data_IF_637238593320
#
_entry.id   IF_637238593320
#
_cell.length_a   1.000
_cell.length_b   1.000
_cell.length_c   1.000
_cell.angle_alpha   90.00
_cell.angle_beta   90.00
_cell.angle_gamma   90.00
#
_symmetry.space_group_name_H-M   'P 1'
#
loop_
_entity.id
_entity.type
_entity.pdbx_description
1 polymer ?
#
# COMPACT_ATOMS: atom_id res chain seq x y z
N UNK A 1 -6.75 -3.56 5.33
CA UNK A 1 -5.89 -4.30 4.70
C UNK A 1 -4.84 -4.60 5.46
N UNK A 2 -4.02 -5.24 4.68
CA UNK A 2 -2.17 -5.80 4.98
C UNK A 2 -1.37 -5.00 4.53
N UNK A 3 -0.34 -4.70 5.76
CA UNK A 3 0.99 -3.74 5.07
C UNK A 3 1.99 -4.46 6.00
N UNK A 4 3.28 -4.39 5.08
CA UNK A 4 4.69 -4.49 5.44
C UNK A 4 5.31 -3.59 5.47
N UNK A 5 6.51 -3.28 6.37
CA UNK A 5 7.26 -2.31 5.59
C UNK A 5 8.22 -2.95 5.91
N UNK A 6 9.25 -3.34 5.17
CA UNK A 6 10.51 -3.92 4.67
C UNK A 6 11.50 -3.38 4.12
N UNK A 7 13.09 -3.55 4.45
CA UNK A 7 14.01 -3.23 3.22
C UNK A 7 14.58 -3.94 2.15
N UNK A 8 13.96 -5.30 2.41
CA UNK A 8 14.33 -5.76 0.93
C UNK A 8 12.97 -6.57 1.06
N UNK A 9 12.31 -6.40 -0.47
CA UNK A 9 10.81 -6.94 -1.32
C UNK A 9 11.44 -8.56 -1.57
N UNK A 10 11.18 -9.38 -0.27
CA UNK A 10 11.68 -10.55 -0.60
C UNK A 10 10.43 -11.58 -1.20
N UNK A 11 10.46 -12.99 -1.91
CA UNK A 11 9.44 -13.33 -2.05
C UNK A 11 8.28 -14.11 -1.08
N UNK A 12 9.14 -14.10 0.21
CA UNK A 12 8.54 -14.75 1.56
C UNK A 12 8.04 -13.90 1.95
N UNK A 13 8.95 -12.91 2.01
CA UNK A 13 8.08 -11.76 2.61
C UNK A 13 6.39 -11.02 2.16
N UNK A 14 6.37 -11.07 0.65
CA UNK A 14 5.25 -10.96 -0.25
C UNK A 14 4.16 -12.05 0.23
N UNK A 15 4.99 -13.37 0.02
CA UNK A 15 3.93 -14.22 -0.17
C UNK A 15 3.14 -14.80 1.53
N UNK A 16 3.85 -13.93 2.71
CA UNK A 16 3.48 -14.16 4.17
C UNK A 16 2.26 -12.65 4.15
N UNK A 17 2.59 -11.95 3.50
CA UNK A 17 1.87 -11.13 3.46
C UNK A 17 0.27 -11.16 2.65
N UNK A 18 0.20 -11.89 1.12
CA UNK A 18 -0.80 -12.35 0.74
C UNK A 18 -1.12 -13.34 1.44
N UNK A 19 -0.72 -14.26 2.30
CA UNK A 19 -1.12 -15.32 3.23
C UNK A 19 -1.82 -15.18 4.19
N UNK A 20 -1.70 -13.42 4.84
CA UNK A 20 -2.03 -12.67 6.37
C UNK A 20 -3.16 -11.88 5.40
N UNK A 21 -3.11 -11.55 4.12
CA UNK A 21 -4.41 -10.36 4.00
C UNK A 21 -5.60 -11.22 3.40
N UNK A 22 -6.35 -10.27 3.48
CA UNK A 22 -8.02 -10.86 2.76
C UNK A 22 -7.95 -11.45 1.57
N UNK A 23 -8.25 -12.29 1.23
CA UNK A 23 -8.34 -13.01 0.07
C UNK A 23 -9.15 -12.28 -1.35
N UNK A 24 -9.19 -12.11 -2.26
CA UNK A 24 -8.89 -11.26 -3.30
C UNK A 24 -9.73 -12.22 -4.31
N UNK A 25 -10.96 -11.95 -4.93
CA UNK A 25 -11.10 -12.70 -6.63
C UNK A 25 -9.58 -12.53 -7.44
N UNK A 26 -9.40 -11.42 -7.31
CA UNK A 26 -8.15 -10.21 -8.19
C UNK A 26 -7.00 -9.56 -7.80
N UNK A 27 -5.73 -10.21 -8.13
CA UNK A 27 -4.71 -9.76 -7.46
C UNK A 27 -4.01 -8.87 -8.79
N UNK A 28 -3.55 -7.41 -8.56
CA UNK A 28 -3.02 -6.73 -9.18
C UNK A 28 -2.20 -5.80 -8.68
N UNK A 29 -0.72 -6.10 -9.73
CA UNK A 29 0.48 -5.50 -9.28
C UNK A 29 1.38 -4.76 -10.22
N UNK A 30 2.77 -4.25 -10.29
CA UNK A 30 3.55 -3.42 -11.34
C UNK A 30 4.08 -4.32 -11.88
N UNK A 31 3.94 -5.93 -11.93
CA UNK A 31 4.28 -6.73 -12.52
C UNK A 31 6.24 -7.21 -12.69
N UNK A 32 6.40 -6.51 -10.96
CA UNK A 32 7.95 -7.07 -10.16
C UNK A 32 7.44 -8.76 -10.04
N UNK A 33 8.55 -9.47 -10.67
CA UNK A 33 9.07 -10.43 -11.42
C UNK A 33 8.69 -11.91 -9.71
N UNK A 34 8.41 -11.31 -8.65
CA UNK A 34 8.80 -12.10 -7.64
C UNK A 34 6.84 -12.32 -7.34
N UNK A 35 6.10 -11.33 -7.91
CA UNK A 35 4.40 -11.68 -7.90
C UNK A 35 4.08 -12.61 -9.04
N UNK A 36 4.70 -13.07 -9.60
CA UNK A 36 4.15 -13.95 -11.24
C UNK A 36 4.51 -15.75 -10.43
N UNK A 37 4.69 -15.59 -9.29
CA UNK A 37 5.94 -17.18 -8.55
C UNK A 37 4.86 -16.74 -7.28
N UNK A 38 3.63 -16.43 -6.77
CA UNK A 38 3.01 -16.11 -5.59
C UNK A 38 2.12 -17.12 -5.33
N UNK A 39 1.80 -18.07 -4.80
CA UNK A 39 0.07 -18.48 -4.52
C UNK A 39 -0.73 -17.56 -3.79
N UNK A 40 -1.82 -17.15 -4.62
CA UNK A 40 -2.78 -16.00 -4.57
C UNK A 40 -4.01 -16.84 -4.05
N UNK A 41 -4.24 -17.96 -3.29
CA UNK A 41 -4.94 -19.07 -2.71
C UNK A 41 -6.07 -19.11 -3.41
N UNK A 42 -6.18 -19.21 -4.83
CA UNK A 42 -7.51 -19.32 -6.19
C UNK A 42 -7.81 -18.33 -6.66
N UNK A 43 -6.95 -17.30 -6.40
CA UNK A 43 -7.74 -15.83 -6.87
C UNK A 43 -6.44 -15.46 -7.87
N UNK A 44 -7.07 -14.95 -9.23
CA UNK A 44 -6.48 -14.88 -10.47
C UNK A 44 -5.31 -13.41 -10.26
N UNK A 45 -4.22 -13.84 -10.60
CA UNK A 45 -3.22 -12.50 -10.40
C UNK A 45 -2.92 -12.12 -12.09
N UNK A 46 -3.87 -10.91 -12.11
CA UNK A 46 -2.97 -10.14 -13.74
C UNK A 46 -2.54 -9.24 -13.17
N UNK A 47 -1.83 -9.15 -14.24
CA UNK A 47 -0.35 -7.79 -14.62
C UNK A 47 -0.96 -6.95 -15.43
N UNK A 48 -1.54 -5.93 -14.93
CA UNK A 48 -1.74 -4.51 -15.88
C UNK A 48 -0.99 -4.60 -16.98
N UNK A 49 -1.55 -4.45 -18.44
CA UNK A 49 -0.47 -5.01 -19.57
C UNK A 49 -0.83 -3.28 -19.97
N UNK A 50 0.58 -2.81 -19.71
CA UNK A 50 0.67 -1.12 -20.06
C UNK A 50 0.44 -0.28 -18.75
N UNK A 51 1.42 0.37 -18.88
CA UNK A 51 0.98 1.93 -17.89
C UNK A 51 -0.30 2.15 -17.61
N UNK A 52 -1.46 1.88 -18.45
CA UNK A 52 -2.69 2.69 -17.98
C UNK A 52 -3.75 2.54 -16.83
N UNK A 53 -3.18 1.27 -16.06
CA UNK A 53 -3.64 1.31 -14.96
C UNK A 53 -3.34 1.59 -13.59
N UNK A 54 -1.93 2.31 -13.33
CA UNK A 54 -1.33 3.10 -12.64
C UNK A 54 -1.84 3.66 -11.79
N UNK A 55 -3.14 4.29 -12.18
CA UNK A 55 -3.98 5.93 -11.52
C UNK A 55 -3.98 5.38 -10.19
N UNK A 56 -4.78 4.39 -9.83
CA UNK A 56 -4.75 3.96 -8.33
C UNK A 56 -3.36 3.95 -7.50
N UNK A 57 -2.42 3.26 -7.77
CA UNK A 57 -1.33 3.27 -7.10
C UNK A 57 -0.07 4.42 -7.12
N UNK A 58 -0.71 5.15 -8.20
CA UNK A 58 0.14 6.98 -8.17
C UNK A 58 -0.63 7.17 -7.17
N UNK A 59 -2.04 7.20 -6.95
CA UNK A 59 -3.23 8.00 -5.91
C UNK A 59 -2.68 7.82 -4.76
N UNK A 60 -2.37 6.51 -4.63
CA UNK A 60 -2.15 6.08 -2.89
C UNK A 60 -0.76 6.99 -2.67
N UNK A 61 0.48 6.44 -3.97
CA UNK A 61 1.51 7.09 -3.34
C UNK A 61 1.75 8.59 -3.22
N UNK A 62 0.66 9.38 -4.15
CA UNK A 62 0.38 10.99 -3.80
C UNK A 62 0.13 11.34 -2.61
N UNK A 63 -0.95 10.30 -2.11
CA UNK A 63 -1.31 10.67 -0.43
C UNK A 63 -0.68 10.38 0.00
N UNK A 64 0.25 9.25 0.30
CA UNK A 64 1.07 8.92 1.12
C UNK A 64 2.54 10.61 0.67
N UNK A 65 2.91 10.75 -0.01
CA UNK A 65 4.14 11.72 0.38
C UNK A 65 3.02 13.22 0.90
N UNK A 66 1.88 13.28 0.12
CA UNK A 66 1.38 14.48 0.64
C UNK A 66 1.17 14.15 2.31
N UNK A 67 0.79 13.56 2.95
CA UNK A 67 0.89 13.31 4.33
C UNK A 67 2.23 13.21 5.21
N UNK A 68 3.17 12.18 4.16
CA UNK A 68 4.81 11.92 5.16
C UNK A 68 5.30 12.86 4.31
N UNK A 69 5.27 14.59 4.15
CA UNK A 69 6.39 14.86 3.84
C UNK A 69 7.53 14.36 3.73
N UNK A 70 7.99 13.95 4.96
CA UNK A 70 9.59 13.05 4.72
C UNK A 70 9.72 12.20 2.92
N UNK A 71 9.05 11.89 2.98
CA UNK A 71 8.66 10.87 1.40
C UNK A 71 8.56 11.59 0.23
N UNK A 72 8.37 13.12 0.41
CA UNK A 72 8.30 13.93 -0.83
C UNK A 72 9.23 14.19 -1.36
N UNK A 73 10.66 14.16 -1.21
CA UNK A 73 11.60 14.11 -1.62
C UNK A 73 12.97 13.46 -0.66
N UNK A 74 13.69 12.20 -1.83
CA UNK A 74 14.34 11.53 -1.28
C UNK A 74 15.70 12.39 -0.59
N UNK A 75 16.11 13.59 -1.20
CA UNK A 75 17.41 14.00 -1.21
C UNK A 75 17.43 15.33 0.00
N UNK A 76 16.21 15.41 0.55
CA UNK A 76 15.95 16.72 1.09
C UNK A 76 15.06 16.05 2.53
N UNK A 77 14.52 15.02 2.88
CA UNK A 77 13.81 14.85 3.44
C UNK A 77 13.93 13.57 4.12
N UNK A 78 14.32 13.13 5.20
CA UNK A 78 14.61 12.26 6.25
C UNK A 78 14.12 12.01 7.31
N UNK A 79 14.20 10.82 8.16
CA UNK A 79 13.63 10.46 9.34
C UNK A 79 15.34 10.39 9.92
N UNK A 80 15.14 10.98 11.28
CA UNK A 80 15.71 11.13 12.20
C UNK A 80 16.63 9.24 12.41
N UNK A 81 15.80 8.53 12.35
CA UNK A 81 16.18 6.59 12.14
C UNK A 81 15.02 5.92 11.39
N UNK A 82 15.39 4.92 11.12
CA UNK A 82 14.51 4.18 10.40
C UNK A 82 13.14 3.42 11.19
N UNK A 83 13.48 3.90 12.81
CA UNK A 83 12.37 3.34 13.50
C UNK A 83 11.17 4.02 13.30
N UNK A 84 11.60 5.31 13.66
CA UNK A 84 10.78 6.59 13.43
C UNK A 84 9.87 6.96 11.69
N UNK A 85 10.74 6.28 10.79
CA UNK A 85 9.89 5.72 9.52
C UNK A 85 8.65 4.55 9.61
N UNK A 86 9.31 3.70 10.33
CA UNK A 86 8.42 2.68 10.37
C UNK A 86 7.14 2.96 11.15
N UNK A 87 7.65 3.82 12.53
CA UNK A 87 6.27 4.19 13.20
C UNK A 87 5.53 5.37 12.63
N UNK A 88 5.49 6.04 11.51
CA UNK A 88 5.30 6.95 10.51
C UNK A 88 4.48 6.27 9.97
N UNK A 89 5.06 5.49 8.95
CA UNK A 89 4.15 4.74 7.85
C UNK A 89 2.75 3.44 8.53
N UNK A 90 2.99 3.12 9.66
CA UNK A 90 2.24 2.32 10.59
C UNK A 90 1.27 3.44 10.83
N UNK A 91 0.86 4.45 11.64
CA UNK A 91 0.10 4.93 11.75
C UNK A 91 -0.17 5.62 10.35
N UNK A 92 0.03 6.20 9.24
CA UNK A 92 -0.48 6.62 7.93
C UNK A 92 -1.73 5.45 7.56
N UNK A 93 -0.73 3.83 7.56
CA UNK A 93 -1.11 2.75 6.98
C UNK A 93 -2.48 2.37 8.01
N UNK A 94 -2.70 2.64 9.43
CA UNK A 94 -3.83 2.49 10.26
C UNK A 94 -5.30 3.13 9.20
N UNK A 95 -4.61 5.30 9.57
CA UNK A 95 -5.70 5.92 8.98
C UNK A 95 -6.13 6.25 7.53
N UNK A 96 -5.08 5.32 6.77
CA UNK A 96 -5.42 5.03 5.24
C UNK A 96 -6.48 4.03 5.54
N UNK A 97 -6.23 2.56 5.88
CA UNK A 97 -7.15 1.46 5.96
C UNK A 97 -8.72 2.04 6.78
N UNK A 98 -8.53 2.84 7.88
CA UNK A 98 -9.94 2.80 8.25
C UNK A 98 -10.74 4.43 7.28
N UNK A 99 -10.02 5.35 6.34
CA UNK A 99 -10.70 5.77 5.39
C UNK A 99 -10.85 4.48 4.50
N UNK A 100 -10.15 4.03 4.39
CA UNK A 100 -10.97 3.23 2.82
C UNK A 100 -12.26 2.39 3.12
N UNK A 101 -12.10 1.72 4.14
CA UNK A 101 -13.92 1.22 4.65
C UNK A 101 -14.38 2.10 5.36
N UNK A 102 -14.24 3.20 5.54
CA UNK A 102 -15.02 4.30 5.77
C UNK A 102 -15.88 5.02 4.55
N UNK A 103 -15.09 4.82 2.98
CA UNK A 103 -15.34 5.17 1.84
C UNK A 103 -16.18 4.26 1.02
N UNK A 104 -15.87 2.93 1.58
CA UNK A 104 -16.97 1.83 1.30
C UNK A 104 -18.26 1.34 1.19
N UNK A 105 -18.02 2.16 3.16
CA UNK A 105 -19.50 1.79 3.48
C UNK A 105 -20.30 3.66 3.45
N UNK A 106 -19.39 4.51 3.84
CA UNK A 106 -20.03 5.75 2.79
C UNK A 106 -19.83 6.25 1.82
N UNK A 107 -19.41 6.15 0.39
CA UNK A 107 -19.14 6.26 -0.84
C UNK A 107 -19.64 7.60 -1.20
N UNK A 108 -20.48 8.06 -1.08
CA UNK A 108 -21.05 10.01 -1.29
C UNK A 108 -20.26 10.93 -0.17
N UNK A 109 -19.68 10.60 0.69
CA UNK A 109 -19.14 11.39 1.42
C UNK A 109 -17.72 11.62 1.52
N UNK A 110 -17.21 12.70 1.41
CA UNK A 110 -15.58 13.08 1.54
C UNK A 110 -14.77 12.63 2.68
N UNK A 111 -13.87 11.28 2.75
CA UNK A 111 -13.13 11.39 3.65
C UNK A 111 -11.60 11.46 3.19
N UNK A 112 -10.71 12.31 4.54
CA UNK A 112 -9.65 12.78 4.76
C UNK A 112 -8.68 11.67 5.22
N UNK A 113 -7.62 11.49 5.06
CA UNK A 113 -6.95 10.56 5.99
C UNK A 113 -6.67 11.05 7.67
N UNK A 114 -6.45 12.03 7.71
CA UNK A 114 -5.98 12.96 8.75
C UNK A 114 -7.38 12.77 9.73
N UNK A 115 -8.52 12.43 9.30
CA UNK A 115 -9.66 12.41 10.17
C UNK A 115 -9.40 10.80 10.88
N UNK A 116 -8.62 10.20 10.76
CA UNK A 116 -9.15 8.82 11.71
C UNK A 116 -7.34 8.81 12.56
N UNK A 117 -7.17 9.68 12.76
CA UNK A 117 -6.17 9.60 13.81
C UNK A 117 -6.77 8.86 15.33
#
# INVERSE_FOLDING_TARGET
MGFRVVWQRTQEVIQELVDEAPKAKRYYSDAFDAYDRLWYHWGVYEVSQGKNDTYSVEGDNAELRHYLARLARRSRCFSRCPEALKAALKLFMYCFNHRQLHKQRFPNYSAHVYQFI
#
